data_IF_431446377109
#
_entry.id   IF_431446377109
#
_cell.length_a   1.000
_cell.length_b   1.000
_cell.length_c   1.000
_cell.angle_alpha   90.00
_cell.angle_beta   90.00
_cell.angle_gamma   90.00
#
_symmetry.space_group_name_H-M   'P 1'
#
loop_
_entity.id
_entity.type
_entity.pdbx_description
1 polymer ?
#
# COMPACT_ATOMS: atom_id res chain seq x y z
N UNK A 1 5.77 3.44 -2.99
CA UNK A 1 5.61 3.28 -4.34
C UNK A 1 4.33 2.50 -4.91
N UNK A 2 4.19 3.39 -6.00
CA UNK A 2 2.57 3.17 -7.02
C UNK A 2 2.81 1.93 -7.35
N UNK A 3 1.56 1.10 -7.36
CA UNK A 3 1.89 -0.39 -8.21
C UNK A 3 0.19 -0.47 -9.06
N UNK A 4 -0.76 0.54 -8.32
CA UNK A 4 -1.72 0.80 -8.64
C UNK A 4 -1.98 1.30 -10.29
N UNK A 5 -2.69 0.31 -11.35
CA UNK A 5 -2.61 1.38 -12.14
C UNK A 5 -4.20 2.56 -12.19
N UNK A 6 -4.64 2.91 -11.27
CA UNK A 6 -5.12 4.47 -11.09
C UNK A 6 -4.25 5.46 -10.66
N UNK A 7 -2.96 5.20 -10.08
CA UNK A 7 -2.22 6.40 -9.49
C UNK A 7 -2.68 7.08 -9.14
N UNK A 8 -3.11 6.63 -7.92
CA UNK A 8 -3.65 7.81 -6.82
C UNK A 8 -2.39 8.25 -6.21
N UNK A 9 -2.06 7.05 -5.51
CA UNK A 9 -0.91 7.45 -4.53
C UNK A 9 0.25 8.52 -5.58
N UNK A 10 0.45 8.35 -6.64
CA UNK A 10 1.33 9.17 -7.81
C UNK A 10 0.70 10.89 -7.71
N UNK A 11 -0.42 10.78 -8.18
CA UNK A 11 -1.16 11.69 -8.19
C UNK A 11 -1.36 12.67 -6.92
N UNK A 12 -1.40 11.66 -5.94
CA UNK A 12 -1.44 13.06 -4.84
C UNK A 12 0.18 12.94 -4.57
N UNK A 13 1.33 12.71 -4.47
CA UNK A 13 2.37 12.66 -4.02
C UNK A 13 3.16 13.73 -4.92
N UNK A 14 3.25 13.52 -6.06
CA UNK A 14 3.14 14.92 -7.41
C UNK A 14 2.96 15.84 -7.49
N UNK A 15 3.10 17.29 -7.37
CA UNK A 15 2.63 18.27 -8.08
C UNK A 15 2.29 18.38 -10.32
N UNK A 16 1.08 18.93 -10.46
CA UNK A 16 0.74 18.81 -11.61
C UNK A 16 1.88 19.09 -12.76
N UNK A 17 2.59 19.72 -12.80
CA UNK A 17 4.06 20.11 -13.42
C UNK A 17 4.97 19.11 -13.56
N UNK A 18 5.14 18.17 -12.87
CA UNK A 18 6.35 17.39 -12.71
C UNK A 18 5.97 16.17 -13.66
N UNK A 19 6.76 16.29 -15.08
CA UNK A 19 6.82 15.29 -16.09
C UNK A 19 6.79 13.98 -15.58
N UNK A 20 6.26 13.38 -16.04
CA UNK A 20 6.10 11.38 -15.77
C UNK A 20 6.66 11.11 -16.87
N UNK A 21 7.97 10.88 -17.22
CA UNK A 21 8.24 9.97 -18.60
C UNK A 21 8.45 8.87 -18.66
N UNK A 22 8.05 7.87 -17.49
CA UNK A 22 8.52 6.43 -17.25
C UNK A 22 7.88 6.34 -15.89
N UNK A 23 7.43 4.94 -15.52
CA UNK A 23 6.56 4.30 -14.43
C UNK A 23 7.22 2.88 -13.91
N UNK A 24 6.29 2.32 -13.11
CA UNK A 24 6.67 1.12 -12.43
C UNK A 24 6.72 0.41 -13.89
N UNK A 25 5.78 0.43 -14.82
CA UNK A 25 5.54 -0.48 -15.89
C UNK A 25 6.82 -0.53 -16.47
N UNK A 26 7.58 0.38 -16.85
CA UNK A 26 9.10 0.23 -17.38
C UNK A 26 10.07 -0.38 -16.77
N UNK A 27 9.52 -0.34 -15.67
CA UNK A 27 10.76 -1.26 -14.08
C UNK A 27 10.28 -2.85 -14.50
N UNK A 28 8.92 -2.90 -14.98
CA UNK A 28 8.19 -4.43 -14.91
C UNK A 28 8.94 -4.79 -16.44
N UNK A 29 9.06 -4.19 -16.93
CA UNK A 29 9.62 -4.44 -18.41
C UNK A 29 10.95 -4.55 -18.82
N UNK A 30 11.76 -4.15 -17.32
CA UNK A 30 13.46 -4.07 -17.13
C UNK A 30 14.25 -3.29 -17.19
N UNK A 31 13.72 -1.65 -17.14
CA UNK A 31 14.30 -0.27 -16.85
C UNK A 31 14.43 -0.98 -15.36
N UNK A 32 15.77 -0.02 -15.31
CA UNK A 32 16.53 -0.21 -14.26
C UNK A 32 15.81 1.26 -12.82
N UNK A 33 15.33 0.65 -11.91
CA UNK A 33 14.64 1.28 -10.75
C UNK A 33 15.13 2.25 -10.26
N UNK A 34 16.13 2.61 -10.18
CA UNK A 34 16.72 4.22 -9.90
C UNK A 34 16.67 5.32 -10.68
N UNK A 35 16.08 4.97 -12.00
CA UNK A 35 16.16 5.91 -12.99
C UNK A 35 15.23 6.48 -13.39
N UNK A 36 13.84 5.83 -12.47
CA UNK A 36 12.33 6.10 -12.64
C UNK A 36 12.20 6.69 -11.48
N UNK A 37 12.86 6.66 -10.24
CA UNK A 37 12.64 7.17 -8.63
C UNK A 37 12.77 8.58 -8.79
N UNK A 38 11.34 9.27 -8.38
CA UNK A 38 11.14 10.87 -8.08
C UNK A 38 11.37 11.41 -7.18
N UNK A 39 11.12 12.49 -6.87
CA UNK A 39 11.27 13.49 -5.31
C UNK A 39 9.84 13.33 -5.05
N UNK A 40 9.36 13.16 -4.26
CA UNK A 40 8.27 13.30 -3.56
C UNK A 40 7.16 15.00 -3.66
N UNK A 41 6.24 15.76 -3.11
CA UNK A 41 5.74 16.73 -2.17
C UNK A 41 6.61 16.58 -0.97
N UNK A 42 6.88 15.83 -0.58
CA UNK A 42 7.03 15.34 1.16
C UNK A 42 8.74 15.14 1.53
N UNK A 43 9.57 16.39 2.02
CA UNK A 43 11.08 16.20 2.01
C UNK A 43 11.26 14.82 2.70
N UNK A 44 12.30 14.04 2.13
CA UNK A 44 12.80 12.85 2.54
C UNK A 44 12.14 11.53 2.12
N UNK A 45 10.83 11.97 0.91
CA UNK A 45 10.33 10.76 0.71
C UNK A 45 9.96 10.88 -0.92
N UNK A 46 10.61 9.32 -1.47
CA UNK A 46 10.40 9.41 -3.05
C UNK A 46 9.44 8.39 -3.26
N UNK A 47 8.73 8.56 -4.63
CA UNK A 47 8.03 7.54 -5.47
C UNK A 47 8.52 7.39 -6.70
N UNK A 48 8.07 5.83 -6.78
CA UNK A 48 8.32 5.11 -7.93
C UNK A 48 6.81 5.41 -8.74
N UNK A 49 6.29 6.33 -9.55
CA UNK A 49 4.89 6.84 -10.17
C UNK A 49 4.61 5.10 -10.98
N UNK A 50 3.15 5.27 -10.93
CA UNK A 50 2.14 4.34 -11.82
C UNK A 50 1.55 4.93 -12.95
N UNK A 51 0.86 4.54 -13.87
CA UNK A 51 0.09 4.54 -14.79
C UNK A 51 -0.91 4.04 -15.27
N UNK A 52 -2.26 4.60 -16.04
CA UNK A 52 -2.99 3.32 -16.44
C UNK A 52 -2.74 2.69 -17.42
N UNK A 53 -1.80 2.87 -17.95
CA UNK A 53 -1.19 2.05 -18.86
C UNK A 53 -0.58 0.60 -18.35
N UNK A 54 -0.49 0.41 -16.79
CA UNK A 54 0.16 -0.45 -16.48
C UNK A 54 -1.12 -1.65 -16.44
N UNK A 55 -2.06 -1.64 -16.49
CA UNK A 55 -3.15 -2.45 -16.82
C UNK A 55 -2.85 -3.33 -17.79
N UNK A 56 -1.81 -2.89 -19.10
CA UNK A 56 -1.39 -3.89 -20.27
C UNK A 56 -0.61 -4.88 -19.59
N UNK A 57 0.43 -4.55 -18.47
CA UNK A 57 1.91 -5.29 -18.13
C UNK A 57 1.49 -6.73 -17.84
N UNK A 58 -0.41 -7.10 -17.66
CA UNK A 58 -0.01 -8.52 -17.34
C UNK A 58 -0.47 -9.64 -18.52
N UNK A 59 -1.04 -8.68 -19.34
CA UNK A 59 -0.94 -9.50 -20.87
C UNK A 59 0.22 -9.41 -21.36
N UNK A 60 1.38 -8.40 -21.19
CA UNK A 60 2.47 -8.07 -21.73
C UNK A 60 4.30 -9.00 -21.47
N UNK A 61 3.21 -9.34 -20.07
CA UNK A 61 4.04 -10.91 -19.38
C UNK A 61 3.70 -11.91 -19.22
N UNK A 62 3.00 -12.41 -20.09
CA UNK A 62 1.80 -13.42 -19.75
C UNK A 62 2.76 -14.69 -20.12
N UNK A 63 4.08 -14.83 -21.19
CA UNK A 63 4.65 -16.01 -21.38
C UNK A 63 6.42 -16.00 -20.67
N UNK A 64 6.23 -14.64 -19.80
CA UNK A 64 7.86 -14.21 -18.83
C UNK A 64 7.92 -15.25 -17.89
N UNK A 65 9.03 -16.15 -17.98
CA UNK A 65 9.12 -16.88 -16.43
C UNK A 65 9.57 -16.21 -15.10
N UNK A 66 9.20 -16.50 -14.21
CA UNK A 66 9.39 -15.80 -12.99
C UNK A 66 8.67 -14.51 -12.83
N UNK A 67 7.56 -14.31 -13.79
CA UNK A 67 6.92 -12.46 -13.56
C UNK A 67 6.33 -12.53 -12.95
N UNK A 68 6.27 -13.03 -11.69
CA UNK A 68 5.57 -13.14 -10.09
C UNK A 68 6.84 -12.24 -9.23
N UNK A 69 8.12 -12.65 -9.94
CA UNK A 69 9.39 -11.81 -8.65
C UNK A 69 10.18 -10.94 -9.86
N UNK A 70 9.46 -10.06 -10.59
CA UNK A 70 10.06 -9.22 -11.14
C UNK A 70 10.52 -8.00 -10.06
N UNK A 71 9.62 -7.08 -9.56
CA UNK A 71 9.33 -6.33 -8.62
C UNK A 71 10.48 -6.58 -7.53
N UNK A 72 10.51 -7.53 -6.88
CA UNK A 72 11.25 -8.67 -6.02
C UNK A 72 12.87 -7.90 -6.60
N UNK A 73 13.13 -8.86 -7.38
CA UNK A 73 14.52 -8.78 -8.55
C UNK A 73 14.87 -6.94 -8.06
N UNK A 74 14.07 -5.79 -8.71
CA UNK A 74 14.09 -4.37 -9.02
C UNK A 74 14.72 -3.92 -7.77
N UNK A 75 13.69 -4.39 -6.89
CA UNK A 75 13.88 -3.59 -5.31
C UNK A 75 15.45 -4.32 -4.37
N UNK A 76 15.68 -5.34 -4.93
CA UNK A 76 16.95 -5.22 -4.89
C UNK A 76 18.53 -4.46 -4.75
N UNK A 77 17.94 -3.42 -5.64
CA UNK A 77 19.21 -2.99 -6.43
C UNK A 77 18.49 -1.11 -5.02
N UNK A 78 17.78 -0.85 -4.71
CA UNK A 78 17.65 0.17 -4.02
C UNK A 78 17.39 0.17 -2.51
N UNK A 79 17.44 -1.95 -1.67
CA UNK A 79 16.68 -1.56 -0.64
C UNK A 79 17.74 -1.24 0.47
N UNK A 80 18.87 -1.08 0.32
CA UNK A 80 20.20 -0.76 1.10
C UNK A 80 20.07 0.95 1.23
N UNK A 81 19.11 1.60 0.22
CA UNK A 81 18.92 3.22 0.43
C UNK A 81 17.72 3.69 0.69
N UNK A 82 17.36 2.72 1.22
CA UNK A 82 15.91 3.26 2.11
C UNK A 82 15.63 2.84 3.39
N UNK A 83 15.06 3.35 4.44
CA UNK A 83 14.82 2.51 5.60
C UNK A 83 13.56 1.41 5.09
N UNK A 84 12.73 2.29 5.03
CA UNK A 84 11.18 1.70 4.58
C UNK A 84 10.66 1.95 3.15
N UNK A 85 10.24 0.70 2.22
CA UNK A 85 9.97 0.84 1.03
C UNK A 85 7.91 0.82 0.91
N UNK A 86 7.01 1.78 0.77
CA UNK A 86 5.82 1.22 0.87
C UNK A 86 5.50 0.91 -0.21
N UNK A 87 4.27 0.11 -0.75
CA UNK A 87 3.55 -0.57 -1.63
C UNK A 87 3.03 -0.32 -1.95
N UNK A 88 1.64 0.54 -2.83
CA UNK A 88 0.18 1.03 -2.61
C UNK A 88 -0.41 -0.08 -3.61
N UNK A 89 -0.86 -1.27 -3.20
CA UNK A 89 -1.32 -1.99 -4.17
C UNK A 89 -3.18 -1.63 -4.80
N UNK A 90 -3.20 -2.26 -6.35
CA UNK A 90 -4.17 -2.08 -6.99
C UNK A 90 -5.26 -2.90 -5.96
N UNK A 91 -6.60 -2.47 -6.04
CA UNK A 91 -7.71 -3.37 -5.09
C UNK A 91 -7.97 -4.89 -5.85
N UNK A 92 -7.69 -5.19 -6.78
CA UNK A 92 -7.65 -6.14 -7.35
C UNK A 92 -6.38 -7.47 -7.37
N UNK A 93 -6.49 -8.68 -6.69
CA UNK A 93 -5.71 -9.54 -6.53
C UNK A 93 -5.08 -10.59 -8.05
N UNK A 94 -4.22 -9.65 -8.65
CA UNK A 94 -3.66 -9.89 -9.78
C UNK A 94 -2.20 -9.62 -9.72
N UNK A 95 -1.51 -9.86 -11.11
CA UNK A 95 -0.54 -10.32 -11.34
C UNK A 95 0.40 -8.58 -10.54
N UNK A 96 -0.05 -7.74 -10.23
CA UNK A 96 0.57 -6.52 -9.90
C UNK A 96 0.48 -6.73 -7.93
N UNK A 97 -0.40 -7.16 -7.65
CA UNK A 97 -0.20 -7.59 -5.90
C UNK A 97 0.53 -8.86 -5.66
N UNK A 98 0.38 -9.68 -6.81
CA UNK A 98 1.37 -10.78 -6.54
C UNK A 98 2.81 -10.39 -6.39
N UNK A 99 3.33 -9.72 -7.40
CA UNK A 99 5.05 -9.18 -7.61
C UNK A 99 4.94 -7.84 -5.98
N UNK A 100 3.46 -7.34 -5.52
CA UNK A 100 4.59 -6.49 -4.82
C UNK A 100 4.32 -7.92 -3.60
N UNK A 101 3.45 -8.52 -2.93
CA UNK A 101 3.64 -9.57 -1.66
C UNK A 101 4.55 -10.54 -2.02
N UNK A 102 4.71 -11.20 -2.95
CA UNK A 102 6.41 -11.51 -3.39
C UNK A 102 7.90 -10.81 -3.04
N UNK A 103 7.81 -9.64 -2.94
CA UNK A 103 8.42 -8.95 -2.67
C UNK A 103 8.54 -7.82 -0.93
N UNK A 104 7.50 -7.82 -0.26
CA UNK A 104 7.46 -7.35 0.52
C UNK A 104 7.65 -8.25 1.96
N UNK A 105 8.15 -7.73 2.87
CA UNK A 105 8.26 -8.31 4.26
C UNK A 105 6.93 -8.13 4.87
N UNK A 106 6.43 -6.92 4.99
CA UNK A 106 5.11 -6.56 5.60
C UNK A 106 3.75 -6.74 5.02
N UNK A 107 2.88 -7.29 5.09
CA UNK A 107 1.70 -6.90 4.61
C UNK A 107 0.71 -6.14 5.85
N UNK A 108 0.17 -5.10 5.27
CA UNK A 108 -0.82 -3.99 6.00
C UNK A 108 -2.02 -3.91 5.30
N UNK A 109 -3.12 -4.52 6.28
CA UNK A 109 -4.64 -4.70 5.61
C UNK A 109 -5.57 -3.27 6.06
N UNK A 110 -5.67 -2.51 5.53
CA UNK A 110 -6.79 -1.71 5.51
C UNK A 110 -8.39 -2.10 5.46
N UNK A 111 -9.23 -1.90 6.54
CA UNK A 111 -10.29 -2.42 6.67
C UNK A 111 -11.50 -1.68 6.60
N UNK A 112 -12.33 -1.69 5.65
CA UNK A 112 -14.11 -0.57 5.75
C UNK A 112 -15.25 -1.01 5.88
N UNK A 113 -15.94 -1.12 6.46
CA UNK A 113 -17.21 -2.21 6.37
C UNK A 113 -17.15 -3.41 6.39
N UNK A 114 -18.02 -4.17 6.74
CA UNK A 114 -18.64 -5.54 7.19
C UNK A 114 -17.78 -6.49 6.46
N UNK A 115 -18.79 -5.88 4.81
CA UNK A 115 -18.62 -6.43 3.29
C UNK A 115 -17.50 -6.73 3.01
N UNK A 116 -16.54 -6.19 3.34
CA UNK A 116 -14.86 -6.55 3.28
C UNK A 116 -14.38 -7.73 3.98
N UNK A 117 -15.04 -8.51 4.81
CA UNK A 117 -15.07 -9.76 5.21
C UNK A 117 -14.52 -10.60 4.11
N UNK A 118 -15.56 -10.56 3.36
CA UNK A 118 -15.20 -11.70 2.39
C UNK A 118 -14.26 -11.74 1.31
N UNK A 119 -13.71 -10.59 0.95
CA UNK A 119 -12.45 -9.94 0.30
C UNK A 119 -11.11 -10.10 1.24
N UNK A 120 -11.33 -10.22 2.96
CA UNK A 120 -10.95 -10.87 3.53
C UNK A 120 -10.07 -12.47 3.44
N UNK A 121 -11.36 -12.96 3.50
CA UNK A 121 -11.12 -14.35 3.47
C UNK A 121 -9.93 -14.83 1.73
N UNK A 122 -10.80 -13.78 1.18
CA UNK A 122 -10.27 -14.30 -0.31
C UNK A 122 -8.58 -13.91 -0.61
N UNK A 123 -8.37 -12.72 0.43
CA UNK A 123 -6.82 -12.16 0.49
C UNK A 123 -5.82 -13.22 1.29
N UNK A 124 -6.66 -13.74 2.41
CA UNK A 124 -5.84 -14.86 3.38
C UNK A 124 -5.18 -16.84 2.43
N UNK A 125 -6.10 -16.16 1.46
CA UNK A 125 -6.15 -17.48 1.11
C UNK A 125 -4.80 -17.39 -0.25
N UNK A 126 -4.91 -16.51 -1.00
CA UNK A 126 -3.69 -15.43 -2.10
C UNK A 126 -2.76 -15.43 -0.99
N UNK A 127 -2.42 -14.73 0.48
CA UNK A 127 -1.25 -14.70 1.16
C UNK A 127 -0.74 -16.15 1.63
N UNK A 128 -1.44 -16.91 1.40
CA UNK A 128 -0.74 -18.22 2.18
C UNK A 128 0.06 -18.96 1.29
N UNK A 129 -0.77 -18.95 -0.10
CA UNK A 129 -0.21 -19.51 -1.83
C UNK A 129 1.29 -18.83 -1.86
N UNK A 130 1.29 -17.12 -1.68
CA UNK A 130 2.18 -16.20 -2.32
C UNK A 130 3.54 -16.63 -0.84
N UNK A 131 3.23 -16.66 0.39
CA UNK A 131 3.91 -17.32 1.76
C UNK A 131 4.54 -18.73 1.33
N UNK A 132 4.25 -19.41 1.02
CA UNK A 132 4.34 -21.33 0.90
C UNK A 132 5.42 -21.24 -0.62
N UNK A 133 4.85 -20.45 -1.33
CA UNK A 133 5.65 -20.76 -2.70
C UNK A 133 6.55 -19.52 -3.55
N UNK A 134 6.23 -18.48 -2.74
CA UNK A 134 7.34 -17.22 -3.78
C UNK A 134 8.19 -16.59 -2.34
N UNK A 135 7.08 -16.30 -1.08
CA UNK A 135 8.05 -15.25 -0.48
C UNK A 135 7.71 -15.80 1.31
N UNK A 136 8.87 -16.50 1.71
CA UNK A 136 8.60 -16.91 3.04
C UNK A 136 8.49 -16.14 3.84
N UNK A 137 8.61 -15.03 3.63
CA UNK A 137 9.45 -14.28 4.73
C UNK A 137 7.99 -13.08 5.69
N UNK A 138 7.08 -13.09 4.16
CA UNK A 138 6.28 -12.21 4.16
C UNK A 138 5.23 -12.75 5.06
N UNK A 139 4.81 -11.54 6.07
CA UNK A 139 3.84 -11.49 7.56
C UNK A 139 2.99 -10.61 7.46
N UNK A 140 1.36 -10.52 7.88
CA UNK A 140 0.78 -9.74 7.83
C UNK A 140 0.95 -9.75 9.36
N UNK A 141 1.87 -8.09 9.00
CA UNK A 141 1.65 -7.38 10.33
C UNK A 141 1.14 -6.79 11.20
N UNK A 142 0.01 -6.09 10.56
CA UNK A 142 -1.29 -5.42 10.62
C UNK A 142 -2.12 -5.05 9.93
N UNK A 143 -3.50 -5.53 10.72
CA UNK A 143 -4.85 -5.04 10.36
C UNK A 143 -5.51 -3.87 10.74
N UNK A 144 -5.92 -2.87 10.66
CA UNK A 144 -6.49 -1.76 10.68
C UNK A 144 -7.92 -0.89 10.29
N UNK A 145 -8.57 -0.26 11.41
CA UNK A 145 -10.06 -0.06 10.83
C UNK A 145 -9.65 0.88 9.80
N UNK A 146 -10.54 1.46 8.87
CA UNK A 146 -10.60 2.83 7.84
C UNK A 146 -11.69 3.27 7.98
N UNK A 147 -11.66 4.70 7.78
CA UNK A 147 -13.27 5.47 7.74
C UNK A 147 -13.95 4.82 8.86
N UNK A 148 -13.62 4.50 10.21
CA UNK A 148 -14.55 4.12 11.46
C UNK A 148 -15.06 5.02 11.81
N UNK A 149 -16.49 4.74 12.11
CA UNK A 149 -17.43 5.71 12.91
C UNK A 149 -18.06 4.66 14.46
N UNK A 150 -17.29 4.95 15.53
CA UNK A 150 -17.75 4.19 16.26
C UNK A 150 -19.22 4.25 16.80
N UNK A 151 -20.04 4.96 16.47
CA UNK A 151 -21.75 5.43 16.52
C UNK A 151 -22.20 4.21 15.77
N UNK A 152 -22.13 3.38 14.75
CA UNK A 152 -22.58 2.83 14.09
C UNK A 152 -22.24 1.27 14.99
N UNK A 153 -22.90 0.42 15.03
CA UNK A 153 -23.14 -1.15 15.57
C UNK A 153 -22.17 -1.64 14.82
N UNK A 154 -22.57 -2.05 13.16
CA UNK A 154 -21.84 -2.51 12.17
C UNK A 154 -20.24 -2.28 12.40
N UNK A 155 -19.74 -1.08 12.86
CA UNK A 155 -18.05 -0.70 12.68
C UNK A 155 -17.88 -1.31 13.97
N UNK A 156 -18.59 -1.72 15.17
CA UNK A 156 -18.43 -2.21 16.46
C UNK A 156 -17.85 -3.18 16.62
N UNK A 157 -18.58 -4.57 15.91
CA UNK A 157 -19.03 -5.67 15.81
C UNK A 157 -17.76 -5.84 14.70
N UNK A 158 -17.80 -5.34 13.35
CA UNK A 158 -16.59 -5.71 12.69
C UNK A 158 -15.50 -5.88 13.23
N UNK A 159 -14.88 -4.53 14.67
CA UNK A 159 -13.87 -4.35 14.76
C UNK A 159 -13.66 -5.32 15.85
N UNK A 160 -14.89 -5.87 16.71
CA UNK A 160 -14.65 -6.84 17.56
C UNK A 160 -14.33 -7.84 17.23
N UNK A 161 -14.58 -8.41 15.82
CA UNK A 161 -14.34 -9.78 15.05
C UNK A 161 -13.07 -9.86 14.36
N UNK A 162 -13.34 -8.78 14.44
CA UNK A 162 -11.03 -8.79 13.95
C UNK A 162 -10.06 -9.16 15.09
N UNK A 163 -10.78 -8.71 16.23
CA UNK A 163 -9.49 -8.59 17.22
C UNK A 163 -9.58 -10.35 18.03
N UNK A 164 -11.04 -11.13 17.37
CA UNK A 164 -11.19 -12.33 17.89
C UNK A 164 -10.51 -13.33 17.03
N UNK A 165 -10.05 -12.69 15.21
CA UNK A 165 -9.48 -13.59 14.71
C UNK A 165 -8.28 -13.13 14.55
N UNK A 166 -8.00 -12.24 15.16
CA UNK A 166 -6.17 -11.86 14.57
C UNK A 166 -5.91 -10.75 15.11
N UNK A 167 -6.07 -11.35 16.48
CA UNK A 167 -5.64 -11.08 17.94
C UNK A 167 -4.61 -9.88 17.89
N UNK A 168 -3.39 -9.99 17.80
CA UNK A 168 -1.94 -9.39 17.61
C UNK A 168 -1.57 -8.38 16.90
N UNK A 169 -2.79 -8.98 15.72
CA UNK A 169 -2.15 -8.07 14.49
C UNK A 169 -3.08 -7.02 14.26
N UNK A 170 -4.18 -6.70 14.86
CA UNK A 170 -5.21 -5.64 14.93
C UNK A 170 -5.04 -4.77 15.50
N UNK A 171 -4.34 -3.45 14.58
CA UNK A 171 -4.04 -2.04 15.32
C UNK A 171 -5.55 -1.74 16.20
N UNK A 172 -4.67 -1.25 17.50
CA UNK A 172 -5.38 -0.16 18.34
C UNK A 172 -5.85 1.03 17.49
N UNK A 173 -5.23 1.75 17.30
CA UNK A 173 -5.37 2.77 16.60
C UNK A 173 -6.88 2.72 15.16
N UNK A 174 -7.45 3.37 15.46
CA UNK A 174 -8.43 3.59 13.89
C UNK A 174 -8.34 4.15 13.31
N UNK A 175 -8.50 4.75 12.01
CA UNK A 175 -8.55 6.01 11.11
C UNK A 175 -9.82 6.68 10.75
N UNK A 176 -10.40 7.81 11.64
CA UNK A 176 -11.91 8.05 11.28
C UNK A 176 -12.04 8.87 10.14
N UNK A 177 -14.00 8.64 10.08
CA UNK A 177 -13.90 9.46 8.42
C UNK A 177 -13.41 10.63 8.95
N UNK A 178 -12.69 11.66 7.97
CA UNK A 178 -12.85 12.77 7.71
C UNK A 178 -12.45 13.30 7.05
N UNK A 179 -12.97 14.73 6.88
CA UNK A 179 -13.23 15.59 5.79
C UNK A 179 -11.81 16.40 5.03
N UNK A 180 -10.77 16.43 6.10
CA UNK A 180 -9.61 17.10 5.76
C UNK A 180 -8.57 16.24 4.89
N UNK A 181 -9.02 14.49 5.05
CA UNK A 181 -8.03 13.62 4.84
C UNK A 181 -8.52 13.80 3.48
N UNK A 182 -10.11 13.45 3.32
CA UNK A 182 -10.22 13.82 1.41
C UNK A 182 -9.41 14.92 0.82
N UNK A 183 -9.83 15.79 1.24
CA UNK A 183 -9.27 17.01 0.32
C UNK A 183 -7.76 17.06 0.48
N UNK A 184 -7.25 16.45 1.32
CA UNK A 184 -5.52 16.94 1.25
C UNK A 184 -4.89 16.39 -0.14
N UNK A 185 -5.42 15.07 -0.83
CA UNK A 185 -4.72 14.99 -2.25
C UNK A 185 -5.34 16.31 -2.90
N UNK A 186 -5.99 16.70 -3.04
CA UNK A 186 -6.37 17.64 -3.90
C UNK A 186 -5.62 19.12 -4.03
N UNK A 187 -4.72 19.39 -2.63
CA UNK A 187 -3.58 20.07 -2.63
C UNK A 187 -2.21 19.75 -2.72
N UNK A 188 -1.83 18.17 -3.52
CA UNK A 188 -0.53 17.23 -3.03
C UNK A 188 0.11 17.89 -2.26
N UNK A 189 -0.65 17.46 -0.87
CA UNK A 189 -0.07 17.69 0.59
C UNK A 189 -0.35 16.42 1.33
N UNK A 190 0.34 16.00 1.92
CA UNK A 190 -0.04 15.01 3.51
C UNK A 190 -0.63 15.45 4.04
N UNK A 191 -1.32 14.57 4.92
CA UNK A 191 -2.54 14.98 6.27
C UNK A 191 -1.78 15.88 7.12
N UNK A 192 -0.60 15.70 7.37
CA UNK A 192 -0.23 16.11 8.69
C UNK A 192 0.78 17.44 8.03
N UNK A 193 0.94 17.58 6.99
CA UNK A 193 1.22 18.72 6.44
C UNK A 193 -0.36 19.98 5.75
N UNK A 194 -1.19 19.04 5.29
CA UNK A 194 -2.36 20.55 4.67
C UNK A 194 -3.02 20.39 6.23
N UNK A 195 -3.11 19.63 7.28
CA UNK A 195 -4.31 19.89 8.22
C UNK A 195 -3.50 18.91 9.56
N UNK A 196 -2.47 19.16 10.33
CA UNK A 196 -1.53 18.58 11.32
C UNK A 196 -2.56 18.50 12.48
N UNK A 197 -2.97 19.30 12.92
CA UNK A 197 -4.07 19.27 14.27
C UNK A 197 -5.81 18.07 13.72
N UNK A 198 -5.83 17.66 12.49
CA UNK A 198 -6.68 17.17 12.49
C UNK A 198 -6.94 16.13 12.90
N UNK A 199 -8.49 15.23 13.08
CA UNK A 199 -8.42 13.76 13.69
C UNK A 199 -7.41 12.72 12.71
N UNK A 200 -7.47 13.03 11.47
CA UNK A 200 -6.68 11.92 10.81
C UNK A 200 -5.33 12.00 10.47
N UNK A 201 -4.88 13.19 10.72
CA UNK A 201 -3.39 13.21 10.78
C UNK A 201 -3.01 12.65 12.35
N UNK A 202 -3.54 13.12 13.41
CA UNK A 202 -3.33 12.35 14.69
C UNK A 202 -3.86 10.81 15.26
N UNK A 203 -4.76 10.59 13.62
CA UNK A 203 -4.54 9.12 13.97
C UNK A 203 -3.47 8.38 12.93
N UNK A 204 -3.23 8.59 12.08
CA UNK A 204 -2.10 8.14 11.06
C UNK A 204 -0.70 8.37 11.84
N UNK A 205 -0.66 9.39 12.53
CA UNK A 205 0.77 9.51 13.55
C UNK A 205 0.94 7.92 14.22
N UNK A 206 -0.40 7.85 15.13
CA UNK A 206 -0.25 6.95 16.31
C UNK A 206 -0.37 5.42 15.85
N UNK A 207 -1.20 5.57 14.50
CA UNK A 207 -0.73 4.20 13.64
C UNK A 207 0.73 3.96 13.07
N UNK A 208 1.26 4.94 12.75
CA UNK A 208 2.66 4.73 12.05
C UNK A 208 3.73 4.28 13.32
N UNK A 209 3.34 4.77 14.56
CA UNK A 209 3.71 4.28 15.56
C UNK A 209 3.68 2.78 16.40
N UNK A 210 2.27 2.26 16.36
CA UNK A 210 2.03 1.00 16.35
C UNK A 210 2.78 0.37 15.41
N UNK A 211 3.29 0.70 13.64
CA UNK A 211 3.39 -0.26 12.84
C UNK A 211 4.63 -0.32 13.00
N UNK A 212 5.59 0.90 13.02
CA UNK A 212 7.06 0.72 13.40
C UNK A 212 8.12 -0.11 14.75
N UNK A 213 6.60 -0.48 15.51
CA UNK A 213 7.19 -1.10 17.04
C UNK A 213 7.27 -2.82 16.15
N UNK A 214 5.99 -3.30 15.32
CA UNK A 214 5.88 -4.45 14.42
C UNK A 214 6.92 -4.94 13.51
N UNK A 215 7.41 -3.73 12.66
CA UNK A 215 8.26 -3.61 11.70
C UNK A 215 10.13 -4.16 12.16
N UNK A 216 9.95 -4.64 13.20
CA UNK A 216 11.53 -4.86 14.27
C UNK A 216 11.90 -6.28 13.22
#
# INVERSE_FOLDING_TARGET
MDIDPQANATMSMLNDDVPINATIRDVLKGTHIEDIIMESVSPGVHILPSEIALVTVESELANKIGREKILRKALKRIESNYDYIIIDCPPSLNLLSINALSAAQHLIIPIHEFLAMEGLDQLLDIYKQIKEELNEDLDISSIFMTMYDPRTKLAKDLYGTLKELFVDKVATTTIPRNVKLAEAPAYHQPIIAYAPESKGAKAYCQLTEELLLLWK
#
